data_IF_090976756216
#
_entry.id   IF_090976756216
#
_cell.length_a   1.000
_cell.length_b   1.000
_cell.length_c   1.000
_cell.angle_alpha   90.00
_cell.angle_beta   90.00
_cell.angle_gamma   90.00
#
_symmetry.space_group_name_H-M   'P 1'
#
loop_
_entity.id
_entity.type
_entity.pdbx_description
1 polymer ?
#
# COMPACT_ATOMS: atom_id res chain seq x y z
N UNK A 1 14.77 37.10 -10.97
CA UNK A 1 13.83 38.50 -11.61
C UNK A 1 13.25 38.13 -13.30
N UNK A 2 12.55 37.47 -13.64
CA UNK A 2 11.52 37.20 -14.93
C UNK A 2 11.02 38.09 -15.13
N UNK A 3 10.55 38.99 -15.95
CA UNK A 3 9.67 40.19 -15.82
C UNK A 3 8.01 39.29 -16.39
N UNK A 4 6.85 39.88 -15.74
CA UNK A 4 5.26 39.73 -16.11
C UNK A 4 5.12 40.55 -17.24
N UNK A 5 4.47 39.92 -18.30
CA UNK A 5 4.57 41.09 -19.43
C UNK A 5 2.64 41.33 -19.09
N UNK A 6 2.16 41.98 -19.03
CA UNK A 6 0.85 42.63 -18.88
C UNK A 6 0.50 43.48 -20.22
N UNK A 7 -0.45 43.42 -20.94
CA UNK A 7 -0.61 43.91 -21.95
C UNK A 7 -2.08 44.82 -21.42
N UNK A 8 -2.14 45.65 -21.64
CA UNK A 8 -3.08 47.12 -21.34
C UNK A 8 -3.55 47.20 -22.94
N UNK A 9 -5.09 46.84 -23.05
CA UNK A 9 -5.61 47.26 -23.67
C UNK A 9 -6.03 48.62 -23.74
N UNK A 10 -5.59 49.56 -25.03
CA UNK A 10 -6.89 50.61 -24.72
C UNK A 10 -8.03 50.77 -26.24
N UNK A 11 -9.20 50.96 -25.07
CA UNK A 11 -10.20 51.22 -26.19
C UNK A 11 -10.00 52.46 -26.63
N UNK A 12 -10.66 53.12 -27.61
CA UNK A 12 -10.74 54.70 -28.58
C UNK A 12 -12.15 54.33 -28.76
N UNK A 13 -12.84 55.55 -28.18
CA UNK A 13 -14.33 55.90 -28.55
C UNK A 13 -14.80 56.44 -29.63
N UNK A 14 -14.69 55.72 -30.92
CA UNK A 14 -15.40 56.47 -32.30
C UNK A 14 -17.05 56.36 -32.14
N UNK A 15 -17.69 57.34 -32.46
CA UNK A 15 -18.82 57.90 -32.48
C UNK A 15 -19.06 57.30 -33.75
N UNK A 16 -20.81 56.53 -33.44
CA UNK A 16 -21.20 55.92 -34.97
C UNK A 16 -22.34 56.89 -35.24
N UNK A 17 -22.29 57.27 -36.57
CA UNK A 17 -23.34 57.70 -37.80
C UNK A 17 -24.12 56.33 -38.86
N UNK A 18 -25.09 55.63 -38.41
CA UNK A 18 -26.37 55.46 -39.51
C UNK A 18 -25.44 54.11 -40.31
N UNK A 19 -26.03 52.93 -40.64
CA UNK A 19 -26.70 52.02 -41.66
C UNK A 19 -26.58 50.72 -41.55
N UNK A 20 -27.19 49.98 -41.93
CA UNK A 20 -27.92 48.67 -41.58
C UNK A 20 -27.45 48.03 -43.27
N UNK A 21 -27.41 46.24 -43.40
CA UNK A 21 -26.75 45.53 -42.60
C UNK A 21 -25.88 44.72 -43.80
N UNK A 22 -24.75 44.38 -43.81
CA UNK A 22 -24.24 42.96 -44.38
C UNK A 22 -23.87 41.85 -43.48
N UNK A 23 -24.11 41.06 -43.15
CA UNK A 23 -23.47 39.81 -42.58
C UNK A 23 -22.74 39.09 -42.85
N UNK A 24 -21.66 39.64 -42.55
CA UNK A 24 -20.38 39.00 -42.29
C UNK A 24 -19.82 38.07 -41.11
N UNK A 25 -20.28 36.76 -40.86
CA UNK A 25 -20.06 35.96 -39.37
C UNK A 25 -18.57 35.51 -39.50
N UNK A 26 -17.86 36.71 -38.77
CA UNK A 26 -16.47 36.84 -38.32
C UNK A 26 -16.79 35.07 -37.14
N UNK A 27 -16.52 33.99 -38.20
CA UNK A 27 -15.85 33.14 -36.85
C UNK A 27 -14.68 33.28 -35.97
N UNK A 28 -14.67 33.46 -34.90
CA UNK A 28 -13.44 33.46 -33.99
C UNK A 28 -13.03 32.65 -33.98
N UNK A 29 -12.03 32.24 -34.32
CA UNK A 29 -11.70 30.90 -34.22
C UNK A 29 -10.60 30.96 -33.07
N UNK A 30 -11.28 30.18 -31.65
CA UNK A 30 -10.62 30.42 -30.51
C UNK A 30 -9.77 28.70 -30.54
N UNK A 31 -8.49 29.14 -30.69
CA UNK A 31 -7.56 28.24 -30.64
C UNK A 31 -7.58 27.85 -28.98
N UNK A 32 -7.95 26.78 -29.14
CA UNK A 32 -7.69 25.71 -27.68
C UNK A 32 -6.71 25.18 -27.62
N UNK A 33 -5.75 25.52 -26.75
CA UNK A 33 -3.92 25.49 -26.56
C UNK A 33 -4.10 24.12 -25.95
N UNK A 34 -4.18 22.96 -26.56
CA UNK A 34 -3.68 21.71 -26.31
C UNK A 34 -2.71 21.81 -25.43
N UNK A 35 -2.78 21.39 -24.15
CA UNK A 35 -1.73 20.99 -23.28
C UNK A 35 -0.91 19.57 -23.85
N UNK A 36 0.01 19.58 -24.15
CA UNK A 36 0.96 18.95 -24.59
C UNK A 36 1.41 17.99 -23.07
N UNK A 37 0.91 16.88 -22.92
CA UNK A 37 0.88 15.96 -21.48
C UNK A 37 2.22 15.45 -22.03
N UNK A 38 3.78 15.92 -21.80
CA UNK A 38 4.66 14.93 -21.97
C UNK A 38 4.21 13.74 -21.42
N UNK A 39 4.23 12.29 -21.58
CA UNK A 39 4.17 10.90 -21.01
C UNK A 39 5.59 11.40 -20.04
N UNK A 40 5.54 10.78 -18.37
CA UNK A 40 6.18 10.69 -17.65
C UNK A 40 7.08 9.27 -18.22
N UNK A 41 8.81 9.43 -17.91
CA UNK A 41 9.55 8.46 -18.14
C UNK A 41 9.27 7.39 -17.12
N UNK A 42 9.25 6.30 -17.82
CA UNK A 42 9.34 4.66 -17.50
C UNK A 42 10.55 4.04 -17.45
N UNK A 43 11.01 3.51 -16.70
CA UNK A 43 12.02 2.20 -16.33
C UNK A 43 11.44 0.97 -15.59
N UNK A 44 12.27 0.03 -16.17
CA UNK A 44 11.74 -1.53 -16.03
C UNK A 44 13.02 -2.20 -15.31
N UNK A 45 13.09 -2.89 -13.98
CA UNK A 45 13.98 -3.97 -13.92
C UNK A 45 13.24 -4.92 -13.75
N UNK A 46 14.11 -6.23 -14.00
CA UNK A 46 13.35 -7.47 -13.37
C UNK A 46 14.91 -8.63 -13.18
N UNK A 47 14.67 -9.07 -11.99
CA UNK A 47 15.50 -10.17 -11.99
C UNK A 47 15.16 -11.06 -10.69
N UNK A 48 16.13 -12.45 -11.48
CA UNK A 48 15.67 -13.59 -10.38
C UNK A 48 17.32 -13.85 -9.94
N UNK A 49 16.98 -13.78 -8.62
CA UNK A 49 17.67 -14.67 -7.13
C UNK A 49 17.47 -15.82 -6.55
N UNK A 50 18.67 -16.74 -6.83
CA UNK A 50 18.50 -17.72 -6.11
C UNK A 50 18.84 -17.30 -4.46
N UNK A 51 17.36 -17.92 -3.76
CA UNK A 51 17.35 -17.43 -2.61
C UNK A 51 17.21 -18.90 -1.71
N UNK A 52 18.30 -19.60 -1.08
CA UNK A 52 18.12 -20.55 -0.29
C UNK A 52 17.09 -20.41 0.91
N UNK A 53 16.21 -21.50 1.20
CA UNK A 53 15.33 -21.63 2.39
C UNK A 53 15.91 -21.27 3.91
N UNK A 54 14.67 -19.89 4.00
CA UNK A 54 15.01 -19.08 5.57
C UNK A 54 16.05 -18.56 5.24
N UNK A 55 16.54 -17.77 4.11
CA UNK A 55 17.06 -16.48 3.91
C UNK A 55 16.03 -15.60 4.14
N UNK A 56 16.32 -14.64 4.78
CA UNK A 56 15.40 -13.23 5.23
C UNK A 56 15.72 -12.65 4.10
N UNK A 57 14.32 -12.01 3.76
CA UNK A 57 13.93 -11.06 2.46
C UNK A 57 13.82 -9.95 3.68
N UNK A 58 14.18 -8.36 2.44
CA UNK A 58 13.89 -6.98 2.99
C UNK A 58 13.34 -6.00 1.73
N UNK A 59 12.86 -5.39 1.89
CA UNK A 59 11.88 -4.73 1.09
C UNK A 59 11.91 -3.07 1.62
N UNK A 60 12.30 -2.45 1.41
CA UNK A 60 12.09 -1.12 2.04
C UNK A 60 12.14 -0.20 0.48
N UNK A 61 10.98 0.52 0.68
CA UNK A 61 10.20 1.52 -0.12
C UNK A 61 9.46 2.85 -0.36
N UNK A 62 9.69 3.51 -0.44
CA UNK A 62 9.06 5.49 -0.53
C UNK A 62 7.75 5.67 -0.78
N UNK A 63 8.13 5.94 -1.94
CA UNK A 63 6.40 5.58 -2.67
C UNK A 63 6.02 4.77 -3.26
N UNK A 64 5.46 3.16 -3.26
CA UNK A 64 5.52 2.42 -3.73
C UNK A 64 4.14 1.41 -3.78
N UNK A 65 3.67 0.59 -4.64
CA UNK A 65 2.63 -0.50 -4.41
C UNK A 65 3.78 -1.55 -4.41
N UNK A 66 3.56 -2.70 -3.78
CA UNK A 66 4.23 -4.26 -3.62
C UNK A 66 3.28 -4.85 -3.25
N UNK A 67 3.49 -5.85 -4.65
CA UNK A 67 2.46 -7.20 -4.65
C UNK A 67 4.10 -8.30 -4.23
N UNK A 68 3.15 -9.23 -3.39
CA UNK A 68 4.47 -10.42 -3.07
C UNK A 68 3.29 -11.51 -3.17
N UNK A 69 2.96 -12.44 -4.33
CA UNK A 69 2.80 -13.96 -4.61
C UNK A 69 4.00 -15.25 -3.89
N UNK A 70 3.31 -15.58 -2.73
CA UNK A 70 4.37 -17.02 -2.44
C UNK A 70 3.33 -17.81 -3.64
N UNK A 71 4.36 -18.93 -4.15
CA UNK A 71 4.21 -20.02 -5.00
C UNK A 71 5.27 -21.32 -4.91
N UNK A 72 5.14 -22.68 -5.85
CA UNK A 72 6.03 -23.29 -5.58
C UNK A 72 7.27 -23.05 -6.50
N UNK A 73 7.83 -22.26 -7.49
CA UNK A 73 8.88 -21.54 -7.57
C UNK A 73 9.70 -21.63 -6.55
N UNK A 74 11.40 -22.54 -7.24
CA UNK A 74 12.52 -22.36 -5.90
C UNK A 74 13.06 -21.23 -6.31
N UNK A 75 13.11 -19.94 -6.75
CA UNK A 75 13.83 -18.51 -6.79
C UNK A 75 12.95 -17.04 -6.60
N UNK A 76 13.24 -16.04 -6.09
CA UNK A 76 13.22 -14.99 -5.90
C UNK A 76 12.54 -13.91 -7.70
N UNK A 77 11.79 -14.13 -7.79
CA UNK A 77 11.49 -13.19 -8.96
C UNK A 77 11.04 -11.70 -8.77
N UNK A 78 11.85 -11.11 -8.59
CA UNK A 78 11.76 -9.24 -8.67
C UNK A 78 11.33 -8.63 -10.02
N UNK A 79 10.58 -7.77 -9.95
CA UNK A 79 9.94 -7.02 -10.98
C UNK A 79 9.83 -5.54 -10.49
N UNK A 80 10.30 -4.37 -11.12
CA UNK A 80 9.77 -3.26 -10.60
C UNK A 80 10.13 -2.11 -11.63
N UNK A 81 8.76 -1.32 -11.68
CA UNK A 81 8.72 -0.59 -12.37
C UNK A 81 8.64 0.47 -11.85
N UNK A 82 9.29 1.61 -12.19
CA UNK A 82 9.47 3.32 -11.77
C UNK A 82 9.35 4.16 -12.88
N UNK A 83 8.11 5.28 -12.30
CA UNK A 83 7.94 6.04 -12.98
C UNK A 83 8.17 7.56 -12.76
N UNK A 84 8.97 8.06 -13.44
CA UNK A 84 8.74 9.93 -13.04
C UNK A 84 8.87 10.60 -14.29
N UNK A 85 8.44 11.66 -13.79
CA UNK A 85 8.61 13.67 -14.82
C UNK A 85 9.55 13.06 -15.90
N UNK A 86 11.09 12.20 -15.36
CA UNK A 86 12.10 12.36 -16.66
C UNK A 86 12.62 11.65 -15.82
N UNK A 87 13.74 10.98 -17.20
CA UNK A 87 14.27 9.92 -16.89
C UNK A 87 15.92 10.04 -16.33
N UNK A 88 16.04 11.51 -15.85
CA UNK A 88 17.28 11.67 -14.78
C UNK A 88 16.90 11.50 -13.06
N UNK A 89 15.43 11.87 -13.27
CA UNK A 89 14.83 11.49 -12.25
C UNK A 89 15.02 10.41 -11.74
N UNK A 90 15.35 9.09 -12.26
CA UNK A 90 15.26 8.16 -11.65
C UNK A 90 16.73 7.83 -10.80
N UNK A 91 17.51 8.53 -11.07
CA UNK A 91 19.26 8.75 -10.16
C UNK A 91 18.61 9.18 -8.86
N UNK A 92 17.67 9.14 -8.27
CA UNK A 92 16.64 10.80 -6.89
C UNK A 92 16.35 8.71 -6.09
N UNK A 93 15.71 7.97 -6.89
CA UNK A 93 15.42 6.85 -6.36
C UNK A 93 15.86 5.19 -6.92
N UNK A 94 17.12 5.36 -6.58
CA UNK A 94 17.62 4.34 -7.39
C UNK A 94 16.81 2.70 -6.91
N UNK A 95 17.29 1.58 -8.44
CA UNK A 95 16.57 0.54 -7.47
C UNK A 95 17.95 -0.27 -7.24
N UNK A 96 18.10 -0.94 -5.76
CA UNK A 96 19.21 -1.47 -5.52
C UNK A 96 18.41 -3.17 -4.61
N UNK A 97 18.90 -4.13 -5.73
CA UNK A 97 18.31 -5.41 -5.52
C UNK A 97 19.85 -6.22 -5.27
N UNK A 98 20.28 -6.46 -3.69
CA UNK A 98 21.47 -6.94 -3.14
C UNK A 98 21.71 -7.94 -2.29
N UNK A 99 22.15 -9.36 -3.08
CA UNK A 99 22.12 -10.30 -1.76
C UNK A 99 23.36 -9.98 -0.74
N UNK A 100 23.26 -10.04 0.55
CA UNK A 100 24.13 -9.57 1.64
C UNK A 100 24.53 -11.09 2.03
N UNK A 101 25.57 -11.16 3.31
CA UNK A 101 25.16 -11.62 4.61
C UNK A 101 24.02 -11.88 5.01
N UNK A 102 23.33 -11.13 5.35
CA UNK A 102 22.24 -10.73 6.08
C UNK A 102 20.80 -11.16 5.27
N UNK A 103 21.05 -11.69 3.95
CA UNK A 103 19.69 -11.99 3.73
C UNK A 103 19.81 -11.36 2.25
N UNK A 104 18.46 -10.87 1.20
CA UNK A 104 18.30 -10.76 -0.07
C UNK A 104 17.75 -8.92 0.51
N UNK A 105 17.89 -8.26 0.20
CA UNK A 105 17.59 -6.67 0.26
C UNK A 105 16.97 -6.14 -1.17
N UNK A 106 15.93 -5.36 -1.54
CA UNK A 106 15.45 -4.75 -2.19
C UNK A 106 14.89 -3.67 -1.58
N UNK A 107 15.89 -2.54 -2.35
CA UNK A 107 15.37 -0.88 -2.14
C UNK A 107 15.02 -0.38 -2.78
N UNK A 108 13.69 0.46 -3.14
CA UNK A 108 13.54 1.92 -3.66
C UNK A 108 13.56 3.15 -2.88
N UNK A 109 14.23 3.67 -2.13
CA UNK A 109 14.21 4.92 -1.61
C UNK A 109 14.61 5.97 -2.19
N UNK A 110 13.39 7.27 -2.04
CA UNK A 110 13.73 8.60 -2.55
C UNK A 110 15.07 9.17 -1.46
N UNK A 111 16.04 9.99 -2.20
CA UNK A 111 16.74 10.78 -1.40
C UNK A 111 16.19 11.71 -1.45
N UNK A 112 17.07 12.76 -0.59
CA UNK A 112 16.83 13.94 -0.72
C UNK A 112 17.94 14.67 -1.59
N UNK A 113 17.65 15.84 -2.31
CA UNK A 113 18.06 16.14 -3.29
C UNK A 113 18.14 18.04 -3.00
N UNK A 114 19.41 18.60 -2.61
CA UNK A 114 19.45 20.10 -2.25
C UNK A 114 18.41 20.80 -1.22
N UNK A 115 17.33 21.76 -1.57
CA UNK A 115 16.22 22.36 -0.36
C UNK A 115 14.98 21.10 -1.23
N UNK A 116 14.86 20.69 -2.20
CA UNK A 116 13.65 19.95 -1.61
C UNK A 116 13.19 18.32 -0.91
N UNK A 117 12.62 18.52 -0.58
CA UNK A 117 11.99 17.83 0.22
C UNK A 117 11.90 16.28 -0.04
N UNK A 118 12.39 15.30 1.07
CA UNK A 118 13.21 14.26 0.23
C UNK A 118 12.05 13.13 0.15
N UNK A 119 10.73 13.54 -0.64
CA UNK A 119 9.48 12.92 -0.85
C UNK A 119 8.97 13.79 -1.98
N UNK A 120 8.58 13.09 -3.09
CA UNK A 120 8.36 13.83 -4.36
C UNK A 120 7.08 12.58 -4.70
N UNK A 121 5.53 12.89 -4.42
CA UNK A 121 4.78 12.12 -4.93
C UNK A 121 4.86 11.73 -6.65
N UNK A 122 5.29 12.61 -7.37
CA UNK A 122 5.46 12.16 -8.93
C UNK A 122 6.16 11.31 -9.33
N UNK A 123 7.53 10.54 -8.03
CA UNK A 123 8.28 9.21 -8.43
C UNK A 123 7.66 7.91 -7.70
N UNK A 124 7.01 7.38 -8.63
CA UNK A 124 5.96 6.34 -8.46
C UNK A 124 7.18 4.71 -8.78
N UNK A 125 6.84 3.87 -7.65
CA UNK A 125 7.13 2.36 -7.75
C UNK A 125 6.02 1.38 -8.07
N UNK A 126 6.36 0.35 -8.79
CA UNK A 126 5.39 -0.86 -8.39
C UNK A 126 6.34 -1.76 -8.69
N UNK A 127 6.20 -2.87 -7.47
CA UNK A 127 7.07 -3.81 -7.36
C UNK A 127 6.48 -4.98 -6.87
N UNK A 128 6.76 -6.16 -7.61
CA UNK A 128 6.27 -7.22 -7.80
C UNK A 128 7.52 -8.28 -7.66
N UNK A 129 7.08 -9.54 -6.45
CA UNK A 129 7.68 -10.20 -5.55
C UNK A 129 6.93 -11.77 -6.30
N UNK A 130 7.81 -12.61 -6.64
CA UNK A 130 7.04 -13.53 -6.96
C UNK A 130 8.23 -14.89 -6.37
N UNK A 131 7.77 -15.38 -4.74
CA UNK A 131 8.73 -16.12 -4.34
C UNK A 131 8.54 -17.52 -4.39
N UNK A 132 8.97 -18.60 -3.45
CA UNK A 132 8.64 -19.86 -2.85
C UNK A 132 7.32 -19.42 -1.81
N UNK A 133 6.34 -20.17 -1.74
CA UNK A 133 5.49 -19.63 -0.61
C UNK A 133 6.22 -20.16 0.95
N UNK A 134 6.84 -20.54 1.04
CA UNK A 134 7.66 -20.47 2.12
C UNK A 134 8.66 -19.62 2.94
N UNK A 135 9.53 -18.33 1.64
CA UNK A 135 9.83 -17.37 1.70
C UNK A 135 10.22 -16.50 3.05
N UNK A 136 10.60 -16.06 3.81
CA UNK A 136 10.59 -15.29 4.90
C UNK A 136 10.83 -14.09 4.74
N UNK A 137 10.08 -13.25 4.71
CA UNK A 137 9.90 -11.58 4.42
C UNK A 137 9.94 -10.75 6.22
N UNK A 138 11.38 -10.56 6.67
CA UNK A 138 11.76 -10.37 8.16
C UNK A 138 11.11 -8.81 7.80
N UNK A 139 11.16 -7.84 6.73
CA UNK A 139 10.34 -6.66 6.51
C UNK A 139 10.38 -6.24 5.16
N UNK A 140 9.24 -6.08 5.61
CA UNK A 140 8.38 -5.14 4.33
C UNK A 140 8.24 -3.69 4.83
N UNK A 141 8.77 -2.70 4.58
CA UNK A 141 9.01 -1.20 4.70
C UNK A 141 8.28 -0.37 3.83
N UNK A 142 7.26 0.48 3.73
CA UNK A 142 6.77 1.18 3.01
C UNK A 142 6.30 2.80 3.52
N UNK A 143 6.67 3.25 2.87
CA UNK A 143 6.39 4.83 3.44
C UNK A 143 4.85 5.07 3.16
N UNK A 144 4.35 5.38 1.77
CA UNK A 144 3.26 5.37 1.25
C UNK A 144 2.81 4.67 0.06
N UNK A 145 1.33 3.90 -0.46
CA UNK A 145 1.29 3.05 -1.24
C UNK A 145 0.13 2.02 -0.33
N UNK A 146 0.57 0.57 -1.36
CA UNK A 146 -0.85 -0.35 -0.79
C UNK A 146 0.65 -1.65 -1.05
N UNK A 147 0.12 -2.58 0.24
CA UNK A 147 1.00 -3.88 0.17
C UNK A 147 -0.19 -4.70 -0.34
N UNK A 148 0.47 -5.82 -1.10
CA UNK A 148 -0.50 -7.36 -1.43
C UNK A 148 -0.32 -8.30 -1.10
N UNK A 149 -0.20 -8.91 -0.05
CA UNK A 149 0.36 -10.58 0.18
C UNK A 149 -0.03 -11.71 -0.47
N UNK A 150 -0.16 -12.74 -1.27
CA UNK A 150 -0.74 -13.49 -1.22
C UNK A 150 0.23 -15.11 -0.92
N UNK A 151 -0.25 -15.89 -0.01
CA UNK A 151 -0.28 -17.12 -0.03
C UNK A 151 1.61 -17.40 0.81
N UNK A 152 1.73 -16.87 1.63
CA UNK A 152 2.62 -16.98 2.32
C UNK A 152 2.61 -17.62 3.70
N UNK A 153 3.64 -18.31 3.61
CA UNK A 153 3.38 -19.85 4.57
C UNK A 153 4.57 -19.55 5.94
N UNK A 154 5.21 -19.05 5.58
CA UNK A 154 6.52 -18.27 6.85
C UNK A 154 6.24 -17.11 7.55
N UNK A 155 7.57 -16.30 8.20
CA UNK A 155 7.42 -15.73 8.65
C UNK A 155 6.66 -13.68 7.93
N UNK A 156 6.55 -13.30 8.28
CA UNK A 156 6.16 -12.00 7.45
C UNK A 156 5.59 -10.65 8.02
N UNK A 157 6.60 -9.92 8.18
CA UNK A 157 6.75 -8.97 8.89
C UNK A 157 6.22 -7.35 8.14
N UNK A 158 5.52 -6.99 8.32
CA UNK A 158 5.19 -5.50 7.72
C UNK A 158 4.57 -4.15 8.24
N UNK A 159 5.13 -3.44 7.30
CA UNK A 159 4.90 -2.03 8.10
C UNK A 159 4.52 -0.30 6.73
N UNK A 160 3.52 -0.32 6.72
CA UNK A 160 3.07 0.72 6.12
C UNK A 160 2.69 1.92 6.83
N UNK A 161 3.50 2.99 6.67
CA UNK A 161 3.26 4.06 7.27
C UNK A 161 1.60 4.89 6.64
N UNK A 162 1.18 4.69 5.26
CA UNK A 162 0.02 5.43 4.73
C UNK A 162 -0.38 4.38 3.82
N UNK A 163 -1.42 3.85 3.68
CA UNK A 163 -2.04 2.93 2.55
C UNK A 163 -2.90 1.81 2.95
N UNK A 164 -3.10 0.87 2.21
CA UNK A 164 -4.09 -0.58 2.44
C UNK A 164 -2.71 -1.57 2.54
N UNK A 165 -3.05 -2.58 3.45
CA UNK A 165 -2.40 -4.11 3.45
C UNK A 165 -3.98 -5.01 3.08
N UNK A 166 -3.47 -5.74 1.97
CA UNK A 166 -4.45 -6.87 1.65
C UNK A 166 -3.49 -7.92 1.93
N UNK A 167 -4.11 -8.77 1.98
CA UNK A 167 -3.55 -10.31 2.96
C UNK A 167 -4.32 -11.27 2.56
N UNK A 168 -4.03 -12.37 1.39
CA UNK A 168 -4.73 -13.46 1.26
C UNK A 168 -4.24 -14.50 1.83
N UNK A 169 -4.97 -15.62 2.53
CA UNK A 169 -3.87 -17.43 2.61
C UNK A 169 -2.56 -17.24 2.90
N UNK A 170 -2.41 -16.26 4.08
CA UNK A 170 -1.38 -16.22 5.35
C UNK A 170 -1.13 -17.11 5.78
N UNK A 171 -0.10 -17.86 6.58
CA UNK A 171 0.21 -18.81 7.75
C UNK A 171 1.45 -18.81 8.16
N UNK A 172 1.44 -19.00 9.39
CA UNK A 172 2.85 -18.97 10.02
C UNK A 172 2.64 -17.88 10.93
N UNK A 173 3.98 -17.03 10.92
CA UNK A 173 4.40 -15.45 12.13
C UNK A 173 4.08 -14.72 11.41
N UNK A 174 2.70 -13.94 11.57
CA UNK A 174 2.41 -13.06 10.85
C UNK A 174 2.44 -11.59 11.71
N UNK A 175 2.92 -10.33 10.96
CA UNK A 175 2.93 -9.62 11.87
C UNK A 175 2.57 -8.20 10.54
N UNK A 176 1.20 -7.65 10.70
CA UNK A 176 0.94 -6.58 9.29
C UNK A 176 0.55 -5.44 10.60
N UNK A 177 1.35 -4.48 9.82
CA UNK A 177 1.30 -2.65 10.87
C UNK A 177 0.77 -1.96 9.80
N UNK A 178 -0.25 -1.23 9.81
CA UNK A 178 -0.73 -0.07 8.68
C UNK A 178 -1.00 1.62 10.13
N UNK A 179 -0.61 2.66 9.83
CA UNK A 179 -0.30 3.85 10.26
C UNK A 179 -1.29 4.25 9.75
N UNK A 180 -1.86 4.89 8.47
CA UNK A 180 -3.08 5.48 8.30
C UNK A 180 -3.43 4.47 6.91
N UNK A 181 -4.48 3.71 6.91
CA UNK A 181 -5.12 2.79 6.47
C UNK A 181 -5.71 1.82 7.00
N UNK A 182 -6.40 0.41 6.22
CA UNK A 182 -7.06 -0.59 6.45
C UNK A 182 -5.72 -1.68 6.02
N UNK A 183 -6.29 -2.63 6.97
CA UNK A 183 -5.84 -3.75 7.20
C UNK A 183 -6.86 -4.74 6.65
N UNK A 184 -6.73 -5.79 5.50
CA UNK A 184 -7.78 -6.95 5.15
C UNK A 184 -6.86 -7.97 4.96
N UNK A 185 -7.57 -8.86 5.98
CA UNK A 185 -6.85 -10.32 5.86
C UNK A 185 -8.05 -11.26 5.13
N UNK A 186 -8.06 -12.41 4.53
CA UNK A 186 -8.46 -13.62 4.33
C UNK A 186 -8.18 -14.11 4.25
N UNK A 187 -9.28 -15.47 3.97
CA UNK A 187 -8.69 -16.95 4.14
C UNK A 187 -6.87 -17.17 4.64
N UNK A 188 -6.96 -16.58 5.81
CA UNK A 188 -5.32 -17.00 6.49
C UNK A 188 -5.68 -17.98 7.36
N UNK A 189 -5.26 -18.84 7.57
CA UNK A 189 -4.91 -20.06 8.33
C UNK A 189 -3.87 -19.37 9.43
N UNK A 190 -4.59 -19.52 10.72
CA UNK A 190 -4.23 -19.75 12.33
C UNK A 190 -3.40 -21.11 12.17
N UNK A 191 -2.08 -21.31 12.22
CA UNK A 191 -1.55 -22.50 12.51
C UNK A 191 -0.77 -22.48 13.71
N UNK A 192 -0.46 -23.80 14.54
CA UNK A 192 -0.60 -24.17 15.41
C UNK A 192 0.96 -23.69 15.56
N UNK A 193 0.99 -23.35 16.77
CA UNK A 193 2.99 -22.31 17.69
C UNK A 193 2.88 -21.05 16.42
N UNK A 194 1.95 -20.82 15.82
CA UNK A 194 2.03 -19.24 14.95
C UNK A 194 1.48 -18.72 16.02
N UNK A 195 1.56 -17.22 14.88
CA UNK A 195 0.90 -15.81 15.94
C UNK A 195 0.42 -15.22 14.56
N UNK A 196 -0.48 -14.44 14.67
CA UNK A 196 -1.17 -13.26 14.02
C UNK A 196 -1.38 -12.47 14.62
N UNK A 197 -0.47 -11.01 14.66
CA UNK A 197 -0.53 -9.76 15.02
C UNK A 197 -0.77 -8.62 13.86
N UNK A 198 -1.96 -7.85 13.94
CA UNK A 198 -2.78 -7.23 13.03
C UNK A 198 -2.55 -6.11 13.66
N UNK A 199 -2.07 -4.99 13.57
CA UNK A 199 -2.09 -3.47 13.54
C UNK A 199 -2.95 -2.15 13.06
N UNK A 200 -3.70 -1.12 13.00
CA UNK A 200 -3.89 -0.21 12.30
C UNK A 200 -4.40 1.10 13.53
N UNK A 201 -3.09 2.18 13.00
CA UNK A 201 -3.39 3.35 13.98
C UNK A 201 -4.84 3.97 13.64
N UNK A 202 -4.94 4.52 12.02
CA UNK A 202 -6.07 5.21 11.69
C UNK A 202 -6.59 4.42 10.73
N UNK A 203 -7.39 3.56 10.66
CA UNK A 203 -8.02 2.75 9.84
C UNK A 203 -9.16 1.87 9.62
N UNK A 204 -9.96 0.75 9.45
CA UNK A 204 -10.43 -0.41 9.47
C UNK A 204 -9.70 -1.48 9.50
N UNK A 205 -10.18 -2.57 10.51
CA UNK A 205 -9.22 -3.37 10.46
C UNK A 205 -9.80 -4.85 10.41
N UNK A 206 -10.14 -5.70 9.19
CA UNK A 206 -11.13 -6.63 8.43
C UNK A 206 -10.45 -7.74 8.68
N UNK A 207 -10.96 -8.84 9.42
CA UNK A 207 -10.68 -10.44 8.92
C UNK A 207 -11.58 -10.88 8.49
N UNK A 208 -11.19 -11.63 7.49
CA UNK A 208 -12.55 -13.19 7.45
C UNK A 208 -11.80 -14.02 7.21
N UNK A 209 -12.38 -15.32 8.36
CA UNK A 209 -12.22 -16.75 8.01
C UNK A 209 -13.24 -17.15 6.52
N UNK A 210 -12.55 -18.71 6.32
CA UNK A 210 -13.51 -19.58 5.36
C UNK A 210 -14.21 -20.00 6.50
N UNK A 211 -14.06 -20.25 7.43
CA UNK A 211 -14.59 -21.16 8.48
C UNK A 211 -14.25 -20.63 9.56
N UNK A 212 -14.74 -20.89 10.76
CA UNK A 212 -14.65 -20.68 12.00
C UNK A 212 -13.25 -21.76 12.43
N UNK A 213 -11.95 -21.19 12.92
CA UNK A 213 -10.62 -21.70 13.39
C UNK A 213 -11.10 -23.30 14.64
N UNK A 214 -10.32 -24.14 14.04
CA UNK A 214 -10.70 -25.46 15.22
C UNK A 214 -9.80 -24.64 16.19
N UNK A 215 -8.52 -24.45 16.35
CA UNK A 215 -8.27 -23.85 17.78
C UNK A 215 -7.79 -22.47 17.90
N UNK A 216 -8.22 -21.22 18.40
CA UNK A 216 -7.50 -20.02 18.46
C UNK A 216 -7.57 -19.29 19.81
N UNK A 217 -6.94 -18.06 19.90
CA UNK A 217 -6.72 -17.21 21.29
C UNK A 217 -7.10 -16.09 20.65
N UNK A 218 -7.97 -15.36 20.30
CA UNK A 218 -8.60 -14.69 19.48
C UNK A 218 -8.80 -13.26 20.38
N UNK A 219 -7.64 -11.76 20.27
CA UNK A 219 -8.31 -10.61 20.92
C UNK A 219 -8.18 -9.71 20.56
N UNK A 220 -9.44 -8.56 20.37
CA UNK A 220 -9.72 -7.55 19.55
C UNK A 220 -9.62 -6.32 20.29
N UNK A 221 -9.23 -5.05 20.40
CA UNK A 221 -8.76 -4.11 21.18
C UNK A 221 -8.66 -2.88 20.39
N UNK A 222 -10.16 -2.33 20.43
CA UNK A 222 -9.81 -0.74 19.43
C UNK A 222 -9.99 0.14 20.58
N UNK A 223 -9.54 1.45 20.22
CA UNK A 223 -9.83 2.52 21.23
C UNK A 223 -10.31 3.81 20.89
N UNK A 224 -11.08 3.95 19.57
CA UNK A 224 -12.14 4.57 19.04
C UNK A 224 -12.87 3.95 17.60
N UNK A 225 -13.40 3.02 18.00
CA UNK A 225 -14.41 2.04 16.73
C UNK A 225 -15.56 0.96 17.21
N UNK A 226 -15.85 0.50 16.26
CA UNK A 226 -16.47 -0.86 17.22
C UNK A 226 -15.74 -2.27 17.11
N UNK A 227 -16.35 -3.15 18.06
CA UNK A 227 -15.69 -4.85 17.28
C UNK A 227 -17.09 -5.19 16.80
N UNK A 228 -16.74 -5.92 15.79
CA UNK A 228 -18.36 -7.03 14.96
C UNK A 228 -17.78 -8.06 14.99
N UNK A 229 -18.42 -9.25 15.12
CA UNK A 229 -17.68 -10.29 14.93
C UNK A 229 -18.49 -11.32 14.88
N UNK A 230 -18.45 -12.66 13.97
CA UNK A 230 -19.67 -13.24 13.78
C UNK A 230 -18.99 -14.89 14.62
N UNK A 231 -17.93 -14.45 14.94
CA UNK A 231 -17.47 -15.68 16.25
C UNK A 231 -17.90 -14.91 17.86
N UNK A 232 -18.14 -16.05 18.22
CA UNK A 232 -18.80 -15.23 19.68
C UNK A 232 -17.55 -14.73 20.28
N UNK A 233 -17.89 -12.97 21.08
CA UNK A 233 -16.73 -12.47 21.63
C UNK A 233 -16.70 -12.36 23.32
N UNK A 234 -16.70 -12.67 24.10
CA UNK A 234 -16.62 -12.15 25.16
C UNK A 234 -16.22 -10.69 25.48
N UNK A 235 -17.22 -9.79 25.36
CA UNK A 235 -17.02 -8.08 25.10
C UNK A 235 -17.06 -7.35 26.70
N UNK A 236 -15.76 -6.42 26.53
CA UNK A 236 -16.16 -5.23 27.33
C UNK A 236 -16.22 -3.93 26.92
N UNK A 237 -17.01 -3.73 27.10
CA UNK A 237 -17.57 -2.15 26.33
C UNK A 237 -18.30 -0.92 27.01
N UNK A 238 -18.09 -1.12 28.34
CA UNK A 238 -19.15 -0.08 29.29
C UNK A 238 -17.90 0.88 29.62
N UNK A 239 -16.68 0.85 29.81
CA UNK A 239 -15.75 2.06 30.31
C UNK A 239 -14.41 1.55 29.64
N UNK A 240 -13.69 2.08 29.57
CA UNK A 240 -12.20 2.54 28.39
C UNK A 240 -12.36 1.95 27.34
N UNK A 241 -11.28 1.38 26.53
CA UNK A 241 -10.93 0.79 25.08
C UNK A 241 -12.42 -0.39 25.04
N UNK A 242 -12.89 -0.53 23.57
CA UNK A 242 -13.84 -1.67 23.73
C UNK A 242 -12.44 -2.85 23.37
N UNK A 243 -12.96 -3.90 24.23
CA UNK A 243 -12.42 -5.07 24.01
C UNK A 243 -12.97 -6.19 23.81
N UNK A 244 -12.61 -7.15 22.91
CA UNK A 244 -13.57 -8.88 22.94
C UNK A 244 -12.45 -10.06 23.12
N UNK A 245 -12.88 -10.89 23.42
CA UNK A 245 -11.89 -12.23 23.84
C UNK A 245 -12.73 -13.20 23.64
N UNK A 246 -12.11 -14.11 22.53
CA UNK A 246 -12.65 -15.45 22.76
C UNK A 246 -11.65 -16.31 22.34
N UNK A 247 -11.81 -17.58 23.24
CA UNK A 247 -10.91 -19.08 23.12
C UNK A 247 -11.09 -20.08 22.42
N UNK A 248 -11.24 -20.54 21.49
CA UNK A 248 -11.43 -21.74 20.56
C UNK A 248 -10.71 -22.65 21.03
N UNK A 249 -11.09 -24.17 20.59
CA UNK A 249 -10.01 -24.97 21.06
C UNK A 249 -9.57 -25.18 22.29
N UNK A 250 -7.90 -25.52 22.41
CA UNK A 250 -6.98 -25.46 22.98
C UNK A 250 -6.33 -24.24 23.10
N UNK A 251 -6.58 -23.29 22.48
CA UNK A 251 -6.33 -21.68 22.72
C UNK A 251 -5.09 -21.37 21.89
N UNK A 252 -5.03 -22.26 20.97
CA UNK A 252 -3.16 -22.14 20.02
C UNK A 252 -3.78 -22.27 18.60
N UNK A 253 -2.96 -21.24 17.99
CA UNK A 253 -2.49 -20.02 18.02
C UNK A 253 -3.47 -18.70 18.40
N UNK A 254 -2.63 -17.90 18.67
CA UNK A 254 -2.62 -16.53 18.69
C UNK A 254 -3.07 -15.63 18.03
N UNK A 255 -4.35 -15.05 17.50
CA UNK A 255 -4.52 -13.58 17.07
C UNK A 255 -4.63 -12.45 17.94
N UNK A 256 -3.97 -11.11 17.61
CA UNK A 256 -3.87 -10.24 18.02
C UNK A 256 -4.78 -8.99 17.19
N UNK A 257 -5.22 -8.24 17.57
CA UNK A 257 -6.11 -7.18 16.69
C UNK A 257 -6.22 -5.80 17.22
N UNK A 258 -5.40 -4.95 17.02
CA UNK A 258 -5.44 -3.74 17.75
C UNK A 258 -5.40 -2.41 16.80
N UNK A 259 -6.39 -1.92 17.10
CA UNK A 259 -6.77 -0.81 16.20
C UNK A 259 -7.02 0.92 17.61
N UNK A 260 -6.05 1.79 16.99
CA UNK A 260 -5.95 3.12 17.55
C UNK A 260 -7.66 3.92 17.25
N UNK A 261 -7.93 4.02 16.10
CA UNK A 261 -9.06 4.70 15.93
C UNK A 261 -9.53 3.81 14.63
N UNK A 262 -10.56 3.59 14.65
CA UNK A 262 -11.38 2.48 13.64
C UNK A 262 -12.06 1.14 13.63
N UNK A 263 -12.95 0.47 13.24
CA UNK A 263 -13.26 -0.69 13.86
C UNK A 263 -13.35 -1.78 12.84
N UNK A 264 -13.42 -3.17 14.55
CA UNK A 264 -12.64 -4.23 14.08
C UNK A 264 -13.78 -5.06 13.69
N UNK A 265 -13.69 -5.15 12.34
CA UNK A 265 -14.65 -6.81 12.17
C UNK A 265 -14.08 -8.23 11.63
N UNK A 266 -14.45 -9.20 12.20
CA UNK A 266 -14.27 -10.75 12.34
C UNK A 266 -15.65 -11.36 11.89
N UNK A 267 -15.30 -11.45 10.64
CA UNK A 267 -16.56 -12.38 9.69
C UNK A 267 -16.00 -13.83 8.92
N UNK A 268 -16.70 -14.70 9.26
CA UNK A 268 -17.01 -16.18 8.95
C UNK A 268 -17.62 -16.36 7.67
N UNK A 269 -17.19 -17.03 6.10
CA UNK A 269 -17.42 -16.77 5.38
C UNK A 269 -18.87 -17.64 5.62
N UNK A 270 -20.02 -18.02 5.42
CA UNK A 270 -21.42 -18.88 5.41
C UNK A 270 -21.53 -19.63 4.18
N UNK A 271 -21.05 -20.96 4.43
CA UNK A 271 -21.62 -21.82 3.11
C UNK A 271 -22.62 -21.76 3.11
N UNK A 272 -23.72 -21.26 1.84
CA UNK A 272 -24.74 -21.72 1.19
C UNK A 272 -24.44 -22.69 0.91
#
# INVERSE_FOLDING_TARGET
MKALVVSVLLIHVGTESSRSPQHHVFFADSAVSAVNVVPDATDRVSRVVPVAAGVPIRVDATIADVTIVGSNRPDVLVEIVRRAPTSADFARYPVVIDERAEGLHITVLQTASGDEPGRNANFKTEITIASPATAVFQAVRVFEGRIKLTNLKAAVDVDLRRGPVEATGLAGRIRLESGIGSVDVKDSELTRGGMMRLRVFNGALRVRFARVPASARILAVTFNGAITSDIPLTKKDRFGPRFGETTIGDGDPVMSMDVVTGDITISVESRR
#
